data_IF_325798243318
#
_entry.id   IF_325798243318
#
_cell.length_a   1.000
_cell.length_b   1.000
_cell.length_c   1.000
_cell.angle_alpha   90.00
_cell.angle_beta   90.00
_cell.angle_gamma   90.00
#
_symmetry.space_group_name_H-M   'P 1'
#
loop_
_entity.id
_entity.type
_entity.pdbx_description
1 polymer ?
#
# COMPACT_ATOMS: atom_id res chain seq x y z
N UNK A 1 -20.56 -11.64 -23.83
CA UNK A 1 -20.80 -11.93 -22.06
C UNK A 1 -21.93 -10.71 -21.34
N UNK A 2 -23.10 -11.10 -20.94
CA UNK A 2 -24.01 -10.34 -20.41
C UNK A 2 -23.00 -9.42 -19.52
N UNK A 3 -23.04 -8.72 -19.16
CA UNK A 3 -22.27 -7.63 -18.22
C UNK A 3 -23.26 -8.15 -16.95
N UNK A 4 -22.57 -8.87 -16.08
CA UNK A 4 -23.32 -9.09 -14.69
C UNK A 4 -23.38 -7.52 -14.00
N UNK A 5 -24.43 -7.60 -13.18
CA UNK A 5 -24.93 -6.42 -12.51
C UNK A 5 -24.06 -6.18 -11.55
N UNK A 6 -22.95 -6.91 -11.16
CA UNK A 6 -21.60 -6.59 -9.95
C UNK A 6 -20.40 -5.77 -11.08
N UNK A 7 -20.86 -5.13 -12.61
CA UNK A 7 -19.94 -4.62 -12.91
C UNK A 7 -20.29 -3.42 -13.15
N UNK A 8 -21.74 -3.10 -13.05
CA UNK A 8 -21.87 -1.66 -13.30
C UNK A 8 -21.19 -0.37 -13.16
N UNK A 9 -21.19 0.71 -14.05
CA UNK A 9 -20.48 1.85 -13.94
C UNK A 9 -20.54 2.05 -12.85
N UNK A 10 -22.10 2.34 -11.99
CA UNK A 10 -22.61 3.16 -11.22
C UNK A 10 -22.19 2.62 -9.71
N UNK A 11 -21.67 1.36 -9.60
CA UNK A 11 -21.63 0.96 -8.17
C UNK A 11 -20.06 1.20 -8.00
N UNK A 12 -19.00 1.80 -9.10
CA UNK A 12 -17.48 2.34 -8.95
C UNK A 12 -17.33 3.57 -9.24
N UNK A 13 -18.71 4.22 -9.91
CA UNK A 13 -18.41 5.60 -9.93
C UNK A 13 -19.85 6.56 -9.01
N UNK A 14 -19.55 5.93 -7.75
CA UNK A 14 -20.27 6.97 -6.83
C UNK A 14 -19.20 8.48 -6.85
N UNK A 15 -20.04 9.45 -7.77
CA UNK A 15 -19.83 10.31 -7.76
C UNK A 15 -19.92 11.51 -6.34
N UNK A 16 -20.63 11.32 -5.52
CA UNK A 16 -21.07 11.47 -4.43
C UNK A 16 -19.92 11.14 -3.49
N UNK A 17 -19.37 10.49 -3.56
CA UNK A 17 -17.84 9.55 -2.78
C UNK A 17 -16.78 9.52 -3.90
N UNK A 18 -16.87 10.02 -4.74
CA UNK A 18 -15.75 9.93 -5.64
C UNK A 18 -14.73 10.77 -5.65
N UNK A 19 -14.69 12.24 -5.23
CA UNK A 19 -14.10 13.39 -4.11
C UNK A 19 -13.33 12.95 -3.13
N UNK A 20 -13.69 12.27 -2.35
CA UNK A 20 -12.99 11.49 -0.98
C UNK A 20 -11.90 10.76 -1.52
N UNK A 21 -11.02 10.42 -0.38
CA UNK A 21 -9.81 9.90 -0.64
C UNK A 21 -9.16 8.93 -1.12
N UNK A 22 -10.24 8.22 -2.61
CA UNK A 22 -10.35 7.26 -3.10
C UNK A 22 -11.27 7.45 -3.55
N UNK A 23 -11.48 7.98 -5.97
CA UNK A 23 -12.00 8.10 -6.68
C UNK A 23 -12.10 6.35 -7.40
N UNK A 24 -12.67 5.63 -6.34
CA UNK A 24 -12.99 4.04 -6.80
C UNK A 24 -13.60 4.04 -7.87
N UNK A 25 -13.47 4.34 -9.30
CA UNK A 25 -13.81 3.62 -10.25
C UNK A 25 -13.13 2.49 -10.77
N UNK A 26 -14.50 1.69 -11.26
CA UNK A 26 -13.62 0.22 -12.06
C UNK A 26 -12.29 0.70 -12.65
N UNK A 27 -12.31 1.37 -13.79
CA UNK A 27 -10.50 1.66 -14.54
C UNK A 27 -9.70 2.55 -12.88
N UNK A 28 -9.93 2.42 -11.99
CA UNK A 28 -8.79 2.86 -11.06
C UNK A 28 -8.27 1.69 -10.27
N UNK A 29 -9.20 1.07 -10.16
CA UNK A 29 -9.02 -0.01 -9.05
C UNK A 29 -8.26 -1.11 -10.30
N UNK A 30 -8.43 -1.18 -11.82
CA UNK A 30 -7.93 -2.22 -12.96
C UNK A 30 -6.72 -1.47 -13.29
N UNK A 31 -6.61 -0.44 -12.95
CA UNK A 31 -5.38 0.48 -13.33
C UNK A 31 -4.20 0.35 -12.18
N UNK A 32 -4.53 0.29 -10.65
CA UNK A 32 -3.52 0.36 -9.56
C UNK A 32 -3.57 -1.72 -9.52
N UNK A 33 -4.08 -2.74 -9.89
CA UNK A 33 -4.24 -3.57 -9.98
C UNK A 33 -3.00 -4.00 -11.04
N UNK A 34 -3.16 -3.41 -12.59
CA UNK A 34 -2.05 -3.76 -13.67
C UNK A 34 -0.80 -3.29 -13.17
N UNK A 35 -0.91 -2.23 -12.36
CA UNK A 35 0.84 -1.34 -12.03
C UNK A 35 1.34 -2.55 -10.87
N UNK A 36 1.01 -2.71 -9.93
CA UNK A 36 0.98 -3.75 -9.26
C UNK A 36 1.26 -5.24 -9.72
N UNK A 37 0.85 -5.47 -10.53
CA UNK A 37 1.47 -6.44 -11.41
C UNK A 37 2.88 -6.01 -12.07
N UNK A 38 2.84 -5.22 -13.08
CA UNK A 38 3.82 -4.82 -13.28
C UNK A 38 5.63 -5.09 -12.79
N UNK A 39 4.73 -3.58 -10.95
CA UNK A 39 6.06 -3.97 -10.42
C UNK A 39 6.19 -5.22 -9.76
N UNK A 40 5.56 -6.16 -9.31
CA UNK A 40 5.10 -7.32 -9.18
C UNK A 40 6.65 -8.19 -10.06
N UNK A 41 6.65 -8.29 -11.76
CA UNK A 41 6.85 -8.31 -12.37
C UNK A 41 8.25 -8.02 -12.14
N UNK A 42 8.88 -7.16 -12.11
CA UNK A 42 10.09 -6.43 -12.23
C UNK A 42 10.73 -6.82 -11.07
N UNK A 43 10.36 -6.58 -9.87
CA UNK A 43 11.09 -7.54 -8.56
C UNK A 43 11.08 -8.72 -8.70
N UNK A 44 10.32 -9.70 -9.21
CA UNK A 44 10.85 -11.11 -8.63
C UNK A 44 11.48 -11.38 -10.43
N UNK A 45 11.52 -11.01 -11.40
CA UNK A 45 12.71 -10.87 -12.39
C UNK A 45 13.71 -10.75 -11.98
N UNK A 46 14.19 -9.56 -11.34
CA UNK A 46 15.65 -8.86 -11.23
C UNK A 46 15.63 -9.87 -9.68
N UNK A 47 15.21 -9.79 -8.78
CA UNK A 47 15.99 -11.03 -7.32
C UNK A 47 15.10 -12.00 -7.64
N UNK A 48 14.51 -12.84 -8.30
CA UNK A 48 14.74 -14.40 -8.18
C UNK A 48 14.21 -14.63 -7.42
N UNK A 49 13.46 -13.61 -6.52
CA UNK A 49 12.67 -14.07 -5.18
C UNK A 49 10.73 -13.84 -5.46
N UNK A 50 10.46 -14.91 -4.83
CA UNK A 50 8.64 -14.45 -4.95
C UNK A 50 8.32 -13.12 -4.36
N UNK A 51 7.00 -12.80 -4.78
CA UNK A 51 6.41 -11.13 -4.14
C UNK A 51 4.97 -11.38 -3.55
N UNK A 52 5.29 -10.89 -2.54
CA UNK A 52 3.57 -11.11 -1.84
C UNK A 52 3.08 -9.78 -1.71
N UNK A 53 1.75 -9.41 -2.82
CA UNK A 53 1.60 -8.32 -3.15
C UNK A 53 0.11 -7.91 -2.29
N UNK A 54 -0.25 -7.04 -1.57
CA UNK A 54 -0.79 -6.47 -0.94
C UNK A 54 -1.10 -5.05 -1.28
N UNK A 55 -2.28 -5.12 -1.25
CA UNK A 55 -3.15 -3.49 -1.97
C UNK A 55 -3.84 -3.14 -1.19
N UNK A 56 -3.16 -2.13 -0.10
CA UNK A 56 -3.82 -0.54 0.26
C UNK A 56 -5.12 -0.14 -0.25
N UNK A 57 -6.15 -1.25 -0.42
CA UNK A 57 -7.08 -1.18 -0.98
C UNK A 57 -8.63 -1.63 -0.39
N UNK A 58 -9.63 -0.98 -0.92
CA UNK A 58 -11.09 -2.10 -0.25
C UNK A 58 -10.90 -1.69 1.39
N UNK A 59 -10.70 -0.93 2.33
CA UNK A 59 -10.46 -0.52 3.56
C UNK A 59 -11.70 0.79 4.10
N UNK A 60 -11.05 0.46 5.18
CA UNK A 60 -11.44 2.21 5.93
C UNK A 60 -11.23 3.43 4.95
N UNK A 61 -12.04 3.91 4.44
CA UNK A 61 -12.07 5.40 4.41
C UNK A 61 -11.80 6.36 5.43
N UNK A 62 -11.08 6.23 6.23
CA UNK A 62 -10.49 6.93 7.66
C UNK A 62 -9.22 7.76 7.55
N UNK A 63 -9.38 8.55 7.85
CA UNK A 63 -7.55 9.21 7.96
C UNK A 63 -6.94 10.30 9.44
N UNK A 64 -6.19 9.40 9.68
CA UNK A 64 -5.52 9.81 10.95
C UNK A 64 -5.50 11.57 11.02
N UNK A 65 -5.61 12.74 12.20
CA UNK A 65 -5.38 13.94 11.84
C UNK A 65 -4.63 13.99 12.94
N UNK A 66 -3.81 14.89 13.15
CA UNK A 66 -2.83 15.46 13.72
C UNK A 66 -3.34 17.01 14.81
N UNK A 67 -4.70 17.08 14.52
CA UNK A 67 -5.53 18.50 14.72
C UNK A 67 -7.05 17.84 15.01
N UNK A 68 -8.08 18.41 15.67
CA UNK A 68 -9.43 18.27 15.46
C UNK A 68 -9.77 18.82 15.03
N UNK A 69 -9.28 20.53 14.65
CA UNK A 69 -9.67 21.40 13.92
C UNK A 69 -8.93 21.86 12.61
N UNK A 70 -9.46 22.50 11.82
CA UNK A 70 -8.88 23.17 10.51
C UNK A 70 -9.32 24.34 10.27
N UNK A 71 -8.41 25.40 9.73
CA UNK A 71 -8.59 26.90 10.03
C UNK A 71 -8.43 27.32 8.81
N UNK A 72 -9.11 27.80 7.83
CA UNK A 72 -9.02 28.36 6.69
C UNK A 72 -10.00 30.06 6.80
N UNK A 73 -9.32 30.82 6.46
CA UNK A 73 -9.43 32.54 6.57
C UNK A 73 -10.03 32.79 7.60
N UNK A 74 -9.78 32.07 8.74
CA UNK A 74 -10.08 32.84 9.89
C UNK A 74 -11.38 32.02 10.51
N UNK A 75 -12.01 30.81 10.02
CA UNK A 75 -12.69 30.07 10.32
C UNK A 75 -12.36 28.92 10.35
N UNK A 76 -12.90 28.22 11.97
CA UNK A 76 -12.44 26.89 12.54
C UNK A 76 -13.08 26.12 12.46
N UNK A 77 -12.70 24.83 11.86
CA UNK A 77 -13.94 23.58 11.10
C UNK A 77 -13.39 22.00 11.78
N UNK A 78 -13.97 21.24 12.05
CA UNK A 78 -13.62 20.12 12.63
C UNK A 78 -12.61 19.51 11.57
N UNK A 79 -11.92 19.04 11.65
CA UNK A 79 -11.06 18.31 10.74
C UNK A 79 -11.31 17.45 9.73
N UNK A 80 -11.48 17.26 8.68
CA UNK A 80 -11.85 16.21 7.65
C UNK A 80 -11.39 14.84 8.28
N UNK A 81 -11.89 14.09 8.68
CA UNK A 81 -11.24 12.39 8.67
C UNK A 81 -11.71 11.05 7.88
N UNK A 82 -12.29 11.42 6.77
CA UNK A 82 -12.64 10.11 5.96
C UNK A 82 -13.72 10.08 5.89
N UNK A 83 -13.98 9.81 4.50
CA UNK A 83 -15.57 9.94 3.81
C UNK A 83 -16.39 8.83 4.96
N UNK A 84 -15.98 7.77 5.82
CA UNK A 84 -16.71 7.14 6.16
C UNK A 84 -17.23 7.98 7.46
N UNK A 85 -16.34 9.14 8.31
CA UNK A 85 -16.75 9.81 9.42
C UNK A 85 -17.69 11.31 8.50
N UNK A 86 -16.78 12.38 7.30
CA UNK A 86 -17.34 13.08 7.59
C UNK A 86 -16.77 13.72 6.13
N UNK A 87 -17.56 14.65 5.85
CA UNK A 87 -17.42 15.18 4.41
C UNK A 87 -15.67 16.10 4.06
N UNK A 88 -15.57 16.16 3.01
CA UNK A 88 -14.18 17.27 2.97
C UNK A 88 -14.38 18.53 2.66
N UNK A 89 -15.46 19.05 1.95
CA UNK A 89 -15.92 20.27 2.02
C UNK A 89 -15.82 21.10 3.17
N UNK A 90 -14.99 22.18 3.40
CA UNK A 90 -15.02 22.88 4.12
C UNK A 90 -16.31 23.71 4.56
N UNK A 91 -17.04 23.17 5.45
CA UNK A 91 -18.16 23.82 5.41
C UNK A 91 -18.86 22.95 6.68
N UNK A 92 -19.58 23.86 7.49
CA UNK A 92 -19.83 22.87 8.53
C UNK A 92 -20.71 21.99 8.59
N UNK A 93 -21.88 21.85 7.72
CA UNK A 93 -22.50 20.69 7.88
C UNK A 93 -22.09 19.57 6.79
N UNK A 94 -21.29 19.78 6.19
CA UNK A 94 -19.66 18.26 5.65
C UNK A 94 -19.36 17.75 6.60
N UNK A 95 -18.67 18.61 7.80
CA UNK A 95 -17.86 18.33 8.90
C UNK A 95 -18.56 17.95 10.16
N UNK A 96 -19.82 17.54 10.13
CA UNK A 96 -20.91 17.34 10.69
C UNK A 96 -20.42 15.22 10.38
N UNK A 97 -19.87 14.53 11.36
CA UNK A 97 -19.32 12.89 11.43
C UNK A 97 -21.15 12.25 11.10
N UNK A 98 -21.09 11.52 10.40
CA UNK A 98 -22.62 10.80 9.67
C UNK A 98 -22.45 9.19 10.10
N UNK A 99 -22.99 8.48 10.92
CA UNK A 99 -22.56 7.29 11.28
C UNK A 99 -23.50 6.41 9.58
N UNK A 100 -24.09 6.72 9.28
CA UNK A 100 -24.91 6.21 7.92
C UNK A 100 -23.32 5.72 6.90
N UNK A 101 -22.39 6.87 6.94
CA UNK A 101 -21.24 6.69 5.85
C UNK A 101 -20.72 5.27 6.05
N UNK A 102 -20.50 4.79 7.46
CA UNK A 102 -20.20 3.15 7.99
C UNK A 102 -20.25 2.25 7.11
N UNK A 103 -22.10 2.28 6.44
CA UNK A 103 -22.90 1.25 5.55
C UNK A 103 -22.28 1.47 4.04
N UNK A 104 -22.11 2.95 4.08
CA UNK A 104 -21.60 3.03 2.73
C UNK A 104 -20.23 2.69 2.33
N UNK A 105 -19.12 2.79 3.07
CA UNK A 105 -17.55 2.33 2.99
C UNK A 105 -17.93 0.99 3.21
N UNK A 106 -18.52 0.05 3.84
CA UNK A 106 -18.69 -1.34 3.83
C UNK A 106 -19.16 -1.70 2.20
N UNK A 107 -20.22 -1.46 1.45
CA UNK A 107 -20.74 -1.49 0.03
C UNK A 107 -19.40 -1.01 -0.83
N UNK A 108 -19.02 -0.45 -0.68
CA UNK A 108 -17.85 -0.10 -1.17
C UNK A 108 -16.91 -1.33 -1.33
N UNK A 109 -16.56 -0.89 -0.33
CA UNK A 109 -15.15 -1.95 -0.16
C UNK A 109 -15.34 -3.18 -0.32
N UNK A 110 -16.50 -3.81 0.13
CA UNK A 110 -17.06 -5.26 -0.62
C UNK A 110 -17.34 -5.35 -2.25
N UNK A 111 -17.46 -4.06 -2.69
CA UNK A 111 -17.48 -4.24 -4.51
C UNK A 111 -16.35 -3.77 -5.04
N UNK A 112 -15.63 -3.57 -4.19
CA UNK A 112 -14.20 -3.33 -4.64
C UNK A 112 -13.15 -4.72 -4.31
N UNK A 113 -13.25 -5.09 -3.51
CA UNK A 113 -13.38 -6.59 -3.01
C UNK A 113 -13.52 -7.70 -4.32
N UNK A 114 -14.52 -7.44 -4.22
CA UNK A 114 -15.37 -8.80 -5.25
C UNK A 114 -14.41 -8.48 -6.73
N UNK A 115 -14.71 -7.02 -7.48
CA UNK A 115 -13.63 -6.73 -8.48
C UNK A 115 -12.00 -7.00 -8.44
N UNK A 116 -11.49 -6.76 -7.43
CA UNK A 116 -9.97 -7.39 -7.42
C UNK A 116 -10.03 -8.91 -7.60
N UNK A 117 -10.66 -9.88 -7.06
CA UNK A 117 -10.99 -10.91 -7.21
C UNK A 117 -11.15 -11.32 -8.02
N UNK A 118 -12.26 -10.96 -8.75
CA UNK A 118 -12.37 -10.81 -10.58
C UNK A 118 -11.17 -10.65 -11.37
N UNK A 119 -10.55 -9.92 -11.29
CA UNK A 119 -9.22 -9.32 -11.85
C UNK A 119 -8.10 -10.33 -11.85
N UNK A 120 -8.04 -10.80 -10.53
CA UNK A 120 -6.92 -12.52 -9.80
C UNK A 120 -7.17 -12.77 -10.59
N UNK A 121 -8.48 -13.69 -11.32
CA UNK A 121 -8.84 -15.13 -11.29
C UNK A 121 -9.04 -14.97 -12.76
N UNK A 122 -9.76 -13.53 -13.35
CA UNK A 122 -10.40 -13.83 -14.45
C UNK A 122 -9.47 -13.57 -15.60
N UNK A 123 -8.26 -13.68 -15.32
CA UNK A 123 -6.89 -13.96 -16.80
C UNK A 123 -6.84 -12.51 -16.97
N UNK A 124 -6.78 -11.89 -16.41
CA UNK A 124 -6.45 -10.02 -16.40
C UNK A 124 -4.69 -10.41 -16.02
N UNK A 125 -4.55 -11.29 -14.79
CA UNK A 125 -3.27 -11.63 -14.47
C UNK A 125 -2.35 -12.56 -15.12
N UNK A 126 -3.08 -13.05 -16.51
CA UNK A 126 -2.37 -14.22 -17.36
C UNK A 126 -0.99 -13.44 -17.76
N UNK A 127 -0.09 -14.00 -17.15
CA UNK A 127 1.60 -13.81 -17.73
C UNK A 127 1.35 -14.01 -19.01
N UNK A 128 0.42 -14.83 -19.92
CA UNK A 128 0.60 -14.42 -21.45
C UNK A 128 -0.12 -13.21 -22.01
N UNK A 129 -0.18 -12.13 -21.35
CA UNK A 129 -1.18 -11.10 -21.41
C UNK A 129 -0.15 -9.77 -20.77
N UNK A 130 1.30 -10.26 -20.38
CA UNK A 130 1.82 -9.04 -19.73
C UNK A 130 2.07 -8.00 -20.24
N UNK A 131 2.63 -7.98 -21.42
CA UNK A 131 2.18 -6.73 -22.55
C UNK A 131 1.05 -5.68 -22.25
N UNK A 132 -0.48 -6.39 -22.10
CA UNK A 132 -1.47 -5.67 -21.88
C UNK A 132 -1.19 -4.99 -20.32
N UNK A 133 -0.56 -5.30 -19.57
CA UNK A 133 -0.30 -4.43 -18.20
C UNK A 133 0.29 -2.88 -18.29
N UNK A 134 1.23 -3.24 -19.60
CA UNK A 134 1.62 -1.58 -19.91
C UNK A 134 0.71 -0.66 -20.07
N UNK A 135 0.65 0.41 -19.23
CA UNK A 135 0.27 1.51 -18.83
C UNK A 135 0.19 2.03 -20.12
N UNK A 136 -1.17 2.98 -20.72
CA UNK A 136 -0.99 3.86 -21.98
C UNK A 136 -0.15 5.08 -21.86
N UNK A 137 0.02 5.97 -20.85
CA UNK A 137 0.50 7.24 -20.86
C UNK A 137 2.14 7.31 -20.03
N UNK A 138 2.70 5.60 -20.11
CA UNK A 138 4.03 5.61 -19.52
C UNK A 138 4.34 4.53 -21.17
N UNK A 139 3.65 3.81 -21.99
CA UNK A 139 4.34 3.39 -22.88
C UNK A 139 5.22 3.75 -23.86
N UNK A 140 5.19 5.20 -23.83
CA UNK A 140 6.54 5.42 -24.90
C UNK A 140 7.60 5.90 -24.07
N UNK A 141 7.65 6.04 -22.98
CA UNK A 141 9.07 6.63 -21.95
C UNK A 141 9.72 5.83 -21.64
N UNK A 142 10.55 5.96 -20.43
CA UNK A 142 12.06 5.26 -20.95
C UNK A 142 11.68 3.80 -20.56
N UNK A 143 11.00 4.40 -18.89
CA UNK A 143 10.51 2.88 -18.40
C UNK A 143 9.54 1.60 -18.99
N UNK A 144 8.47 2.16 -19.45
CA UNK A 144 7.26 1.66 -20.25
C UNK A 144 8.70 0.70 -21.65
N UNK A 145 9.28 1.33 -22.53
CA UNK A 145 10.35 0.62 -23.36
C UNK A 145 11.37 -0.60 -22.13
N UNK A 146 11.87 -0.39 -20.83
CA UNK A 146 12.57 -1.06 -20.50
C UNK A 146 11.42 -2.50 -19.94
N UNK A 147 9.90 -2.16 -19.20
CA UNK A 147 8.96 -3.49 -19.51
C UNK A 147 8.76 -4.05 -20.48
N UNK A 148 8.62 -3.21 -21.73
CA UNK A 148 8.15 -4.48 -22.71
C UNK A 148 9.46 -5.22 -23.34
N UNK A 149 10.57 -4.49 -22.87
CA UNK A 149 12.03 -5.68 -23.55
C UNK A 149 11.97 -6.56 -22.02
N UNK A 150 11.48 -6.43 -20.81
CA UNK A 150 11.43 -7.63 -20.21
C UNK A 150 10.13 -8.63 -20.02
N UNK A 151 9.37 -7.94 -20.56
CA UNK A 151 7.53 -8.56 -21.14
C UNK A 151 7.79 -9.38 -22.43
N UNK A 152 9.19 -9.06 -22.97
CA UNK A 152 9.56 -9.98 -24.25
C UNK A 152 10.24 -10.90 -23.97
N UNK A 153 11.59 -10.70 -23.27
CA UNK A 153 11.67 -11.86 -22.19
C UNK A 153 11.02 -12.93 -21.29
N UNK A 154 10.18 -12.31 -20.46
CA UNK A 154 9.06 -13.64 -19.87
C UNK A 154 8.28 -13.92 -21.01
N UNK A 155 7.79 -13.21 -22.14
CA UNK A 155 7.37 -13.90 -23.16
C UNK A 155 7.65 -15.38 -23.60
N UNK A 156 9.40 -15.09 -23.96
CA UNK A 156 10.37 -16.32 -24.24
C UNK A 156 10.06 -17.06 -23.49
N UNK A 157 9.98 -16.88 -22.40
CA UNK A 157 10.12 -17.63 -21.09
C UNK A 157 8.56 -18.83 -21.55
N UNK A 158 7.94 -18.54 -21.11
CA UNK A 158 6.67 -18.96 -21.49
C UNK A 158 6.51 -19.60 -22.53
N UNK A 159 6.96 -19.34 -23.98
CA UNK A 159 6.75 -20.34 -25.04
C UNK A 159 7.96 -21.36 -24.63
N UNK A 160 9.13 -21.37 -23.55
CA UNK A 160 9.86 -22.21 -24.18
C UNK A 160 8.92 -23.34 -22.52
N UNK A 161 8.45 -23.12 -21.85
CA UNK A 161 7.80 -23.51 -20.88
C UNK A 161 6.71 -24.78 -21.23
N UNK A 162 5.82 -23.43 -22.26
CA UNK A 162 4.75 -24.47 -22.98
C UNK A 162 5.21 -25.48 -23.56
N UNK A 163 6.28 -25.69 -24.90
CA UNK A 163 6.84 -26.39 -25.55
C UNK A 163 7.91 -27.69 -24.54
N UNK A 164 7.82 -27.41 -22.86
CA UNK A 164 8.27 -28.57 -22.36
C UNK A 164 6.67 -28.88 -21.51
N UNK A 165 5.51 -28.85 -21.87
CA UNK A 165 4.53 -28.81 -21.48
C UNK A 165 3.60 -28.31 -20.10
N UNK A 166 4.72 -27.56 -19.68
CA UNK A 166 3.83 -26.57 -19.07
C UNK A 166 3.20 -25.34 -19.33
N UNK A 167 1.74 -25.34 -19.08
CA UNK A 167 1.17 -24.46 -19.62
C UNK A 167 -0.18 -23.89 -18.32
N UNK A 168 -1.14 -23.58 -18.67
CA UNK A 168 -1.90 -22.94 -18.19
C UNK A 168 -2.63 -23.58 -17.54
N UNK A 169 -3.42 -24.57 -18.41
CA UNK A 169 -4.17 -25.32 -18.34
C UNK A 169 -3.49 -26.50 -16.52
N UNK A 170 -2.17 -26.94 -16.75
CA UNK A 170 -1.35 -27.49 -15.94
C UNK A 170 -0.88 -26.96 -15.05
N UNK A 171 -0.89 -25.45 -14.72
CA UNK A 171 0.01 -24.54 -13.88
C UNK A 171 -1.35 -23.14 -13.66
N UNK A 172 -1.87 -23.31 -12.89
CA UNK A 172 -2.74 -21.85 -12.39
C UNK A 172 -2.43 -20.46 -11.80
N UNK A 173 -0.76 -21.11 -11.50
CA UNK A 173 -0.15 -19.66 -11.37
C UNK A 173 0.33 -18.90 -12.30
N UNK A 174 0.48 -19.52 -13.75
CA UNK A 174 0.60 -18.85 -14.68
C UNK A 174 -0.52 -17.64 -15.30
N UNK A 175 -1.33 -18.00 -14.91
CA UNK A 175 -3.15 -17.29 -15.33
C UNK A 175 -3.50 -16.68 -14.17
N UNK A 176 -3.17 -16.63 -13.33
CA UNK A 176 -4.27 -16.36 -11.86
C UNK A 176 -3.19 -16.08 -10.66
N UNK A 177 -3.35 -14.77 -10.23
CA UNK A 177 -2.47 -14.30 -8.99
C UNK A 177 -3.21 -14.00 -8.01
N UNK A 178 -2.44 -14.31 -6.68
CA UNK A 178 -3.32 -14.16 -5.36
C UNK A 178 -3.45 -12.56 -4.98
N UNK A 179 -3.86 -11.66 -4.64
CA UNK A 179 -4.01 -10.22 -4.27
C UNK A 179 -4.19 -10.08 -3.05
N UNK A 180 -3.96 -9.81 -2.05
CA UNK A 180 -4.37 -9.99 -0.77
C UNK A 180 -4.64 -7.80 -0.35
N UNK A 181 -5.50 -7.73 0.82
CA UNK A 181 -5.71 -6.07 0.52
C UNK A 181 -5.46 -5.82 2.43
N UNK A 182 -4.98 -4.56 2.61
CA UNK A 182 -4.90 -4.08 3.69
C UNK A 182 -5.47 -2.94 4.03
N UNK A 183 -5.45 -2.13 5.05
CA UNK A 183 -5.69 -0.65 5.46
C UNK A 183 -5.41 -0.35 7.02
N UNK A 184 -5.07 0.51 7.21
CA UNK A 184 -5.11 0.81 8.86
C UNK A 184 -6.25 0.91 9.54
N UNK A 185 -6.71 0.03 10.42
CA UNK A 185 -7.95 -0.24 11.25
C UNK A 185 -7.55 0.94 12.40
N UNK A 186 -8.38 2.51 11.64
CA UNK A 186 -8.32 3.10 12.70
C UNK A 186 -9.57 3.56 13.26
N UNK A 187 -10.69 3.19 13.04
CA UNK A 187 -11.73 3.41 13.48
C UNK A 187 -12.55 1.77 13.67
N UNK A 188 -12.00 1.53 14.96
CA UNK A 188 -12.41 0.34 15.48
C UNK A 188 -13.85 0.02 15.77
N UNK A 189 -14.55 0.79 16.00
CA UNK A 189 -15.95 0.15 15.95
C UNK A 189 -16.79 -0.27 14.23
N UNK A 190 -16.20 0.22 13.04
CA UNK A 190 -15.77 -0.60 12.12
C UNK A 190 -15.13 -2.12 11.89
N UNK A 191 -14.34 -2.24 12.43
CA UNK A 191 -13.43 -3.64 11.99
C UNK A 191 -14.32 -4.24 12.96
N UNK A 192 -14.47 -4.48 14.31
CA UNK A 192 -15.67 -4.87 15.37
C UNK A 192 -16.42 -5.51 15.04
N UNK A 193 -17.26 -4.40 13.78
CA UNK A 193 -18.64 -4.73 13.39
C UNK A 193 -18.44 -5.82 12.40
N UNK A 194 -16.86 -6.14 11.92
CA UNK A 194 -16.57 -7.02 10.67
C UNK A 194 -15.60 -8.38 11.33
N UNK A 195 -15.62 -8.22 12.54
CA UNK A 195 -14.92 -9.31 13.00
C UNK A 195 -15.80 -10.37 13.15
N UNK A 196 -15.39 -11.67 13.17
CA UNK A 196 -16.09 -13.44 12.88
C UNK A 196 -14.95 -13.94 13.88
N UNK A 197 -15.89 -15.15 14.04
CA UNK A 197 -14.85 -16.27 15.14
C UNK A 197 -15.64 -17.29 14.18
N UNK A 198 -14.22 -17.68 13.41
CA UNK A 198 -14.01 -18.65 12.68
C UNK A 198 -14.66 -20.37 13.11
N UNK A 199 -15.64 -20.73 12.87
CA UNK A 199 -16.32 -21.82 13.64
C UNK A 199 -15.61 -23.70 13.56
N UNK A 200 -14.20 -23.48 12.43
CA UNK A 200 -13.10 -24.57 12.68
C UNK A 200 -12.34 -24.54 13.34
N UNK A 201 -11.78 -23.41 13.71
CA UNK A 201 -10.45 -23.00 13.95
C UNK A 201 -11.07 -22.23 15.75
N UNK A 202 -12.11 -22.18 15.99
CA UNK A 202 -12.62 -20.94 17.15
C UNK A 202 -11.36 -19.77 17.29
N UNK A 203 -10.67 -19.24 16.20
CA UNK A 203 -9.83 -18.14 16.13
C UNK A 203 -11.25 -16.77 15.65
N UNK A 204 -10.35 -15.68 15.96
CA UNK A 204 -11.14 -14.72 15.51
C UNK A 204 -10.49 -13.97 14.31
N UNK A 205 -11.30 -13.02 13.43
CA UNK A 205 -10.71 -13.05 12.23
C UNK A 205 -11.60 -11.58 12.17
N UNK A 206 -10.89 -10.21 11.27
CA UNK A 206 -11.46 -9.20 11.10
C UNK A 206 -11.18 -9.56 9.40
N UNK A 207 -13.26 -9.49 9.38
CA UNK A 207 -12.97 -9.75 7.89
C UNK A 207 -12.81 -8.31 7.06
N UNK A 208 -12.62 -7.43 7.26
CA UNK A 208 -12.51 -6.05 6.37
C UNK A 208 -11.74 -6.31 5.67
N UNK A 209 -10.41 -6.87 5.95
CA UNK A 209 -9.42 -7.26 4.87
C UNK A 209 -8.63 -7.81 5.05
N UNK A 210 -7.68 -8.56 4.23
CA UNK A 210 -6.44 -9.91 4.78
C UNK A 210 -5.63 -9.73 6.01
N UNK A 211 -4.97 -8.37 5.80
CA UNK A 211 -4.29 -7.79 6.42
C UNK A 211 -4.67 -6.73 7.33
N UNK A 212 -4.17 -6.18 8.51
CA UNK A 212 -4.40 -4.83 9.13
C UNK A 212 -3.62 -4.01 9.51
N UNK A 213 -3.06 -2.79 9.55
CA UNK A 213 -2.06 -2.08 10.32
C UNK A 213 -2.65 -1.16 11.24
N UNK A 214 -2.03 -1.37 12.53
CA UNK A 214 -1.53 -0.40 13.64
C UNK A 214 -0.49 1.05 13.19
N UNK A 215 -1.25 2.24 13.24
CA UNK A 215 -0.47 3.70 12.65
C UNK A 215 0.14 3.67 13.94
N UNK A 216 1.26 4.85 13.60
CA UNK A 216 2.14 5.30 14.66
C UNK A 216 1.07 6.16 15.75
N UNK A 217 0.39 6.61 15.63
CA UNK A 217 -0.40 7.30 16.54
C UNK A 217 -1.12 6.64 17.33
N UNK A 218 -1.77 5.40 16.97
CA UNK A 218 -2.52 4.45 17.66
C UNK A 218 -1.53 3.24 18.56
N UNK A 219 -0.36 2.88 18.73
CA UNK A 219 0.44 1.87 18.98
C UNK A 219 0.58 2.19 20.22
N UNK A 220 -0.20 2.77 21.54
CA UNK A 220 -0.17 2.93 22.37
C UNK A 220 -0.27 1.13 23.41
N UNK A 221 0.44 1.14 23.75
CA UNK A 221 0.72 -0.40 24.26
C UNK A 221 -0.79 -1.00 25.80
N UNK A 222 -1.31 0.90 26.14
CA UNK A 222 -2.64 0.85 26.93
C UNK A 222 -3.32 0.99 26.12
N UNK A 223 -3.86 1.23 25.13
CA UNK A 223 -4.64 1.54 24.02
C UNK A 223 -5.50 0.80 23.32
N UNK A 224 -6.85 1.41 23.12
CA UNK A 224 -7.66 0.00 22.13
C UNK A 224 -7.33 -0.60 21.28
N UNK A 225 -6.60 -0.03 20.24
CA UNK A 225 -6.10 -0.40 19.10
C UNK A 225 -5.08 -1.95 19.54
N UNK A 226 -4.39 -1.73 20.43
CA UNK A 226 -3.72 -3.02 20.80
C UNK A 226 -3.97 -4.37 21.34
N UNK A 227 -4.66 -3.69 22.39
CA UNK A 227 -5.28 -4.54 22.48
C UNK A 227 -6.39 -5.78 22.05
N UNK A 228 -7.30 -4.62 20.72
CA UNK A 228 -8.26 -4.91 19.51
C UNK A 228 -7.17 -5.85 18.89
N UNK A 229 -6.08 -5.44 18.82
CA UNK A 229 -5.44 -6.25 17.86
C UNK A 229 -4.88 -7.84 18.07
N UNK A 230 -4.49 -7.79 19.84
CA UNK A 230 -4.25 -9.01 20.43
C UNK A 230 -4.99 -10.30 19.85
N UNK A 231 -6.51 -9.59 19.61
CA UNK A 231 -7.39 -10.74 19.70
C UNK A 231 -7.89 -11.22 18.84
N UNK A 232 -7.61 -10.51 17.59
CA UNK A 232 -7.63 -11.53 16.03
C UNK A 232 -6.14 -11.95 15.47
N UNK A 233 -6.81 -12.79 14.60
CA UNK A 233 -5.62 -13.63 13.95
C UNK A 233 -5.36 -13.51 12.82
N UNK A 234 -4.98 -12.34 12.02
CA UNK A 234 -5.17 -11.60 10.76
C UNK A 234 -3.71 -11.24 10.78
N UNK A 235 -2.77 -11.35 9.80
CA UNK A 235 -1.30 -10.70 9.57
C UNK A 235 -1.55 -9.33 10.15
N UNK A 236 -0.88 -9.14 11.05
CA UNK A 236 -1.04 -7.61 11.48
C UNK A 236 0.70 -6.87 11.15
N UNK A 237 -0.10 -5.37 10.58
CA UNK A 237 1.05 -4.42 10.73
C UNK A 237 1.10 -3.19 11.64
N UNK A 238 2.31 -2.63 11.92
CA UNK A 238 2.44 -2.01 13.03
C UNK A 238 3.36 -0.68 12.50
N UNK A 239 3.37 -0.19 12.62
CA UNK A 239 4.05 1.60 11.91
C UNK A 239 5.09 1.69 13.46
N UNK A 240 6.77 1.98 12.42
CA UNK A 240 7.53 1.99 13.79
C UNK A 240 8.21 3.46 13.12
N UNK A 241 7.93 4.56 13.92
CA UNK A 241 8.31 5.57 13.33
C UNK A 241 9.93 6.43 14.42
N UNK A 242 10.83 7.29 14.15
CA UNK A 242 11.80 7.38 15.08
C UNK A 242 11.44 8.09 16.29
N UNK A 243 10.21 8.17 17.21
CA UNK A 243 10.10 8.50 18.42
C UNK A 243 9.62 6.77 19.08
N UNK A 244 10.06 5.55 18.37
CA UNK A 244 9.87 4.27 18.92
C UNK A 244 11.13 3.90 19.70
N UNK A 245 10.92 3.24 20.83
CA UNK A 245 11.91 2.98 21.94
C UNK A 245 11.84 1.63 21.60
N UNK A 246 13.42 1.18 21.91
CA UNK A 246 13.74 -0.22 22.14
C UNK A 246 13.43 -0.95 22.99
N UNK A 247 13.13 -0.61 24.32
CA UNK A 247 12.01 -1.23 25.24
C UNK A 247 10.61 -1.94 24.74
N UNK A 248 9.97 -0.59 24.26
CA UNK A 248 8.69 -0.09 23.81
C UNK A 248 8.63 -1.22 22.81
N UNK A 249 8.99 -1.33 21.53
CA UNK A 249 9.52 -2.25 20.58
C UNK A 249 9.45 -3.81 21.03
N UNK A 250 10.10 -4.14 21.96
CA UNK A 250 9.94 -5.73 22.22
C UNK A 250 8.80 -5.74 23.11
N UNK A 251 7.75 -4.91 24.14
CA UNK A 251 7.03 -4.88 24.71
C UNK A 251 5.32 -5.00 23.74
N UNK A 252 5.84 -4.56 22.45
CA UNK A 252 4.92 -4.32 21.44
C UNK A 252 5.13 -5.69 20.52
N UNK A 253 5.43 -6.39 20.49
CA UNK A 253 6.30 -7.17 19.88
C UNK A 253 5.72 -8.82 20.31
N UNK A 254 5.62 -8.60 21.58
CA UNK A 254 4.91 -9.57 22.49
C UNK A 254 4.12 -9.61 22.95
N UNK A 255 3.05 -8.14 22.49
CA UNK A 255 1.93 -8.05 23.00
C UNK A 255 1.27 -8.74 21.57
N UNK A 256 1.77 -8.18 20.60
CA UNK A 256 1.03 -8.59 19.31
C UNK A 256 1.23 -9.90 18.43
N UNK A 257 2.53 -10.51 19.04
CA UNK A 257 2.89 -11.81 18.64
C UNK A 257 3.44 -12.75 19.97
N UNK A 258 2.62 -13.11 20.33
CA UNK A 258 3.20 -13.57 21.96
C UNK A 258 3.90 -15.02 21.78
N UNK A 259 3.60 -16.02 20.90
CA UNK A 259 3.63 -17.14 20.34
C UNK A 259 4.90 -17.02 19.11
N UNK A 260 5.35 -15.94 19.00
CA UNK A 260 7.15 -15.51 18.31
C UNK A 260 6.52 -16.37 16.65
N UNK A 261 5.29 -16.04 16.33
CA UNK A 261 4.99 -17.05 15.18
C UNK A 261 5.43 -15.93 13.61
N UNK A 262 6.15 -16.76 12.80
CA UNK A 262 6.83 -15.90 11.68
C UNK A 262 5.87 -15.74 10.96
N UNK A 263 5.78 -14.39 10.09
CA UNK A 263 4.71 -13.62 9.66
C UNK A 263 3.81 -13.32 9.59
N UNK A 264 3.68 -13.32 11.31
CA UNK A 264 2.45 -12.95 11.61
C UNK A 264 2.45 -11.31 11.99
N UNK A 265 3.59 -10.90 12.23
CA UNK A 265 3.96 -9.37 12.52
C UNK A 265 4.75 -8.61 11.49
N UNK A 266 4.50 -7.38 10.47
CA UNK A 266 5.00 -6.64 10.10
C UNK A 266 5.46 -5.24 10.38
N UNK A 267 6.25 -5.11 10.91
CA UNK A 267 6.93 -3.97 11.56
C UNK A 267 7.28 -3.04 10.22
N UNK A 268 6.57 -1.79 10.11
CA UNK A 268 6.19 -1.00 8.98
C UNK A 268 7.57 0.41 9.49
N UNK A 269 8.32 0.29 8.90
CA UNK A 269 9.34 1.41 9.62
C UNK A 269 9.19 2.91 8.66
N UNK A 270 8.95 4.14 8.87
CA UNK A 270 8.69 4.92 8.40
C UNK A 270 9.63 6.26 9.42
N UNK A 271 10.71 6.43 8.98
CA UNK A 271 11.46 7.57 9.57
C UNK A 271 11.87 8.58 8.88
N UNK A 272 11.97 8.42 7.74
CA UNK A 272 12.54 9.87 6.29
C UNK A 272 13.88 9.59 6.21
N UNK A 273 14.26 9.64 4.88
CA UNK A 273 15.36 9.83 4.30
C UNK A 273 16.72 10.41 5.33
N UNK A 274 16.32 11.67 6.11
CA UNK A 274 17.73 12.01 6.66
C UNK A 274 17.43 11.42 8.16
N UNK A 275 16.61 9.95 8.61
CA UNK A 275 16.69 10.40 10.17
C UNK A 275 16.51 8.42 10.10
N UNK A 276 16.55 7.87 8.90
CA UNK A 276 16.43 6.31 9.28
C UNK A 276 17.60 5.71 9.73
N UNK A 277 19.06 6.30 8.99
CA UNK A 277 20.61 6.00 9.84
C UNK A 277 20.29 6.38 11.37
N UNK A 278 19.73 7.08 11.69
CA UNK A 278 20.09 7.21 13.38
C UNK A 278 19.54 6.55 14.50
N UNK A 279 18.28 6.20 13.73
CA UNK A 279 17.35 5.56 14.20
C UNK A 279 16.46 3.94 14.90
N UNK A 280 16.41 3.16 12.87
CA UNK A 280 16.37 2.17 13.11
C UNK A 280 17.23 1.32 13.06
N UNK A 281 18.93 1.57 13.11
CA UNK A 281 19.69 0.28 13.72
C UNK A 281 19.87 0.15 14.99
N UNK A 282 18.95 1.01 15.92
CA UNK A 282 19.48 0.54 17.33
C UNK A 282 17.87 -0.55 17.43
N UNK A 283 16.95 -0.22 16.95
CA UNK A 283 15.23 -1.29 16.78
C UNK A 283 15.51 -2.25 16.30
N UNK A 284 16.45 -2.69 15.04
CA UNK A 284 16.84 -3.74 14.22
C UNK A 284 17.58 -4.70 15.02
N UNK A 285 18.45 -3.95 15.80
CA UNK A 285 20.04 -4.84 16.32
C UNK A 285 19.07 -5.64 17.40
N UNK A 286 18.04 -4.33 18.25
CA UNK A 286 17.45 -5.26 19.50
C UNK A 286 16.49 -6.52 19.28
N UNK A 287 15.45 -6.30 18.44
CA UNK A 287 14.69 -7.41 17.82
C UNK A 287 15.30 -8.78 17.48
N UNK A 288 16.12 -8.66 16.52
CA UNK A 288 17.49 -9.49 16.54
C UNK A 288 18.06 -10.37 17.02
N UNK A 289 18.52 -9.47 18.60
CA UNK A 289 19.15 -9.84 19.68
C UNK A 289 18.53 -10.62 21.01
N UNK A 290 17.13 -10.78 20.51
CA UNK A 290 15.72 -11.07 21.39
C UNK A 290 15.36 -12.21 20.63
N UNK A 291 15.97 -12.32 19.69
CA UNK A 291 15.24 -13.76 18.47
C UNK A 291 14.11 -13.49 18.37
N UNK A 292 13.46 -12.37 18.01
CA UNK A 292 11.93 -12.10 17.66
C UNK A 292 11.79 -12.36 16.68
N UNK A 293 10.53 -12.92 15.98
CA UNK A 293 10.14 -12.79 14.53
C UNK A 293 9.25 -11.96 13.88
N UNK A 294 9.94 -11.21 13.21
CA UNK A 294 8.98 -10.36 12.42
C UNK A 294 9.50 -9.89 11.51
N UNK A 295 8.70 -9.43 10.01
CA UNK A 295 8.84 -8.83 8.95
C UNK A 295 9.03 -7.87 8.98
N UNK A 296 10.12 -7.05 8.09
CA UNK A 296 10.16 -5.39 8.05
C UNK A 296 10.07 -5.12 6.58
N UNK A 297 8.98 -3.69 6.85
CA UNK A 297 8.84 -3.14 5.40
C UNK A 297 9.57 -1.75 5.58
N UNK A 298 9.97 -1.23 4.66
CA UNK A 298 10.23 0.10 4.85
C UNK A 298 8.82 0.85 4.13
N UNK A 299 8.32 2.38 4.95
CA UNK A 299 6.97 3.18 4.52
C UNK A 299 8.08 4.11 3.97
N UNK A 300 8.46 5.06 3.22
CA UNK A 300 9.18 5.65 2.85
C UNK A 300 8.22 7.17 2.26
N UNK A 301 7.02 7.23 2.30
CA UNK A 301 5.96 7.72 2.14
C UNK A 301 5.55 8.81 2.95
N UNK A 302 5.57 8.25 4.24
CA UNK A 302 4.96 8.81 6.08
C UNK A 302 6.12 9.86 6.51
N UNK A 303 7.26 9.17 6.25
CA UNK A 303 8.66 10.52 6.85
C UNK A 303 8.90 11.54 6.01
N UNK A 304 8.53 11.18 4.49
CA UNK A 304 9.56 12.35 4.11
C UNK A 304 8.04 13.30 2.94
N UNK A 305 6.92 13.58 3.87
CA UNK A 305 6.39 14.88 3.70
C UNK A 305 6.56 16.02 3.91
N UNK A 306 6.90 17.00 2.65
CA UNK A 306 6.76 18.50 2.66
C UNK A 306 6.07 19.09 1.87
N UNK A 307 6.01 20.72 2.09
CA UNK A 307 5.41 21.80 1.56
C UNK A 307 5.93 22.40 0.03
N UNK A 308 5.65 21.88 -1.12
CA UNK A 308 6.91 22.64 -2.02
C UNK A 308 6.72 24.17 -1.62
N UNK A 309 7.42 24.96 -2.80
CA UNK A 309 7.71 26.51 -2.97
C UNK A 309 6.33 27.01 -3.18
N UNK A 310 5.54 26.34 -4.26
CA UNK A 310 3.63 26.56 -4.82
C UNK A 310 2.45 26.01 -3.83
N UNK A 311 3.12 25.93 -2.13
CA UNK A 311 2.29 25.35 -1.37
C UNK A 311 1.58 24.07 -1.58
N UNK A 312 1.61 22.99 -2.32
CA UNK A 312 1.25 21.81 -2.58
C UNK A 312 2.30 20.87 -1.11
N UNK A 313 1.22 20.23 -0.72
CA UNK A 313 2.09 19.02 0.28
C UNK A 313 2.34 17.81 -0.85
N UNK A 314 3.34 17.59 -0.82
CA UNK A 314 4.25 16.57 -1.56
C UNK A 314 5.16 16.00 -1.32
N UNK A 315 5.77 15.14 -1.72
CA UNK A 315 7.30 14.47 -1.53
C UNK A 315 8.61 14.43 -2.64
N UNK A 316 9.37 14.37 -2.18
CA UNK A 316 10.27 14.08 -3.20
C UNK A 316 10.85 12.90 -3.51
N UNK A 317 10.80 12.43 -4.80
CA UNK A 317 10.85 11.26 -5.13
C UNK A 317 12.81 10.23 -4.41
N UNK A 318 13.47 11.69 -4.55
CA UNK A 318 14.99 11.09 -4.59
C UNK A 318 15.07 10.77 -3.12
N UNK A 319 14.32 11.25 -2.25
CA UNK A 319 14.07 11.24 -0.69
C UNK A 319 13.15 9.79 -0.46
N UNK A 320 12.36 9.70 -1.18
CA UNK A 320 11.67 7.80 -1.22
C UNK A 320 12.47 7.22 -1.35
N UNK A 321 13.21 7.61 -2.62
CA UNK A 321 14.39 6.15 -2.89
C UNK A 321 15.32 6.12 -2.31
N UNK A 322 15.93 7.24 -1.78
CA UNK A 322 17.31 7.43 -0.45
C UNK A 322 16.20 6.61 0.83
N UNK A 323 15.37 6.93 1.37
CA UNK A 323 14.67 6.01 2.66
C UNK A 323 15.14 4.04 2.19
N UNK A 324 14.75 3.93 1.21
CA UNK A 324 14.38 2.92 0.81
C UNK A 324 15.90 1.41 0.66
N UNK A 325 16.46 2.75 0.00
CA UNK A 325 18.09 2.41 -0.20
C UNK A 325 18.68 2.28 0.59
N UNK A 326 18.80 3.10 1.91
CA UNK A 326 19.12 3.13 3.61
C UNK A 326 18.86 1.74 4.25
N UNK A 327 17.33 1.86 3.56
CA UNK A 327 16.89 0.47 4.72
C UNK A 327 17.52 -0.84 4.48
N UNK A 328 17.45 -1.01 3.06
CA UNK A 328 18.22 -2.03 2.25
C UNK A 328 19.54 -2.42 3.00
N UNK A 329 20.23 -0.90 3.12
CA UNK A 329 21.60 -1.31 3.19
C UNK A 329 21.98 -1.49 4.91
N UNK A 330 21.06 -0.86 5.86
CA UNK A 330 20.71 -1.32 7.07
C UNK A 330 21.11 -2.83 7.39
N UNK A 331 19.69 -3.51 7.11
CA UNK A 331 19.48 -4.64 7.04
C UNK A 331 20.74 -5.57 6.29
N UNK A 332 21.50 -5.30 4.96
CA UNK A 332 22.76 -6.06 4.45
C UNK A 332 23.65 -6.08 5.96
N UNK A 333 23.65 -4.96 6.36
CA UNK A 333 24.99 -4.49 7.01
C UNK A 333 24.93 -5.21 8.41
N UNK A 334 23.72 -5.31 9.27
CA UNK A 334 23.14 -6.71 10.42
C UNK A 334 22.87 -7.30 9.82
N UNK A 335 23.23 -8.12 8.16
CA UNK A 335 22.81 -9.52 8.59
C UNK A 335 21.26 -9.93 8.86
N UNK A 336 20.67 -9.04 8.51
CA UNK A 336 18.89 -9.51 8.63
C UNK A 336 18.31 -9.12 7.42
N UNK A 337 16.89 -9.12 6.90
CA UNK A 337 16.44 -9.66 5.85
C UNK A 337 15.08 -8.06 5.37
N UNK A 338 15.73 -7.16 4.61
CA UNK A 338 14.52 -6.01 4.50
C UNK A 338 13.27 -6.93 2.86
N UNK A 339 12.66 -6.94 4.16
CA UNK A 339 11.20 -8.11 3.69
C UNK A 339 9.89 -7.27 2.34
N UNK A 340 10.08 -5.65 2.51
CA UNK A 340 9.42 -5.15 1.53
C UNK A 340 9.06 -3.50 1.81
N UNK A 341 8.53 -2.98 0.89
CA UNK A 341 8.32 -1.58 0.33
C UNK A 341 7.03 -1.74 0.90
N UNK A 342 6.01 -0.40 1.99
CA UNK A 342 4.60 -0.01 2.22
C UNK A 342 4.32 1.56 1.33
N UNK A 343 3.55 1.49 -0.35
CA UNK A 343 3.83 2.89 -0.64
C UNK A 343 2.29 3.31 -0.71
N UNK A 344 2.31 4.89 -1.20
CA UNK A 344 1.38 5.38 -1.23
C UNK A 344 0.93 5.74 -2.84
N UNK A 345 0.53 4.84 -3.44
CA UNK A 345 0.31 4.66 -5.38
C UNK A 345 -0.69 4.94 -5.94
N UNK A 346 -0.82 5.27 -7.33
CA UNK A 346 -1.81 5.23 -8.05
C UNK A 346 -1.31 4.70 -9.62
N UNK A 347 -2.59 4.02 -9.59
CA UNK A 347 -2.58 3.90 -11.55
C UNK A 347 -2.56 4.87 -12.58
N UNK A 348 -3.07 5.98 -11.80
CA UNK A 348 -2.96 7.35 -12.94
C UNK A 348 -2.13 7.88 -13.34
N UNK A 349 -2.32 9.22 -13.83
CA UNK A 349 -1.00 9.87 -14.50
C UNK A 349 -1.06 11.50 -13.56
N UNK A 350 -1.30 10.78 -12.17
CA UNK A 350 -1.39 12.34 -11.32
C UNK A 350 0.44 13.05 -11.23
N UNK A 351 0.07 14.35 -10.62
CA UNK A 351 1.52 15.49 -10.36
C UNK A 351 1.57 15.43 -8.98
N UNK A 352 1.72 14.24 -7.98
CA UNK A 352 1.42 14.66 -6.48
C UNK A 352 2.83 14.78 -6.10
N UNK A 353 3.75 14.27 -6.44
CA UNK A 353 4.90 13.66 -5.83
C UNK A 353 6.27 14.70 -6.81
N UNK A 354 7.26 15.09 -6.37
CA UNK A 354 8.15 16.23 -7.35
C UNK A 354 9.30 14.85 -7.64
N UNK A 355 10.44 15.24 -8.71
CA UNK A 355 11.82 14.50 -9.06
C UNK A 355 10.93 13.54 -10.08
N UNK A 356 12.37 12.37 -9.66
CA UNK A 356 12.11 11.20 -10.50
C UNK A 356 12.77 11.53 -12.02
N UNK A 357 13.63 10.73 -12.44
CA UNK A 357 14.40 10.47 -13.83
C UNK A 357 13.43 10.49 -15.16
N UNK A 358 12.15 9.67 -14.66
CA UNK A 358 11.44 9.25 -15.76
C UNK A 358 10.06 9.97 -15.84
N UNK A 359 9.77 11.02 -15.25
CA UNK A 359 8.69 11.92 -15.15
C UNK A 359 9.01 13.55 -14.45
N UNK A 360 10.12 13.69 -14.12
CA UNK A 360 10.98 15.12 -13.88
C UNK A 360 9.74 15.94 -13.30
N UNK A 361 8.89 15.78 -12.14
CA UNK A 361 7.56 16.84 -11.39
C UNK A 361 8.11 17.97 -10.95
N UNK A 362 8.22 19.11 -11.40
CA UNK A 362 8.38 20.18 -10.98
C UNK A 362 7.69 20.63 -9.30
N UNK A 363 8.03 21.99 -8.43
CA UNK A 363 7.37 22.06 -8.15
C UNK A 363 5.84 23.15 -8.83
N UNK A 364 6.12 23.57 -9.61
CA UNK A 364 5.24 24.19 -10.72
C UNK A 364 4.12 23.00 -11.64
N UNK A 365 5.02 22.51 -11.44
CA UNK A 365 4.27 21.12 -12.49
C UNK A 365 3.15 19.98 -11.68
N UNK A 366 3.04 20.41 -10.03
CA UNK A 366 2.39 19.90 -9.20
C UNK A 366 0.48 19.97 -9.73
N UNK A 367 0.77 21.38 -9.97
CA UNK A 367 -0.40 22.05 -10.28
C UNK A 367 -1.20 21.41 -11.00
N UNK A 368 -0.46 20.32 -12.35
CA UNK A 368 -1.14 20.28 -13.44
C UNK A 368 -2.11 18.87 -13.05
N UNK A 369 -1.77 17.78 -12.49
CA UNK A 369 -2.61 16.82 -12.23
C UNK A 369 -2.37 16.61 -10.95
N UNK A 370 -2.51 17.45 -10.31
CA UNK A 370 -2.63 17.30 -8.32
C UNK A 370 -4.20 16.69 -8.14
N UNK A 371 -4.38 15.78 -7.40
CA UNK A 371 -5.62 15.14 -7.61
C UNK A 371 -5.52 14.57 -6.44
N UNK A 372 -4.98 14.36 -5.32
CA UNK A 372 -5.28 13.81 -3.94
C UNK A 372 -5.81 15.14 -2.98
N UNK A 373 -6.61 14.50 -2.00
CA UNK A 373 -6.99 15.28 -0.85
C UNK A 373 -7.17 14.76 0.34
N UNK A 374 -6.07 14.39 0.06
CA UNK A 374 -4.93 13.46 1.38
C UNK A 374 -3.73 13.49 1.43
N UNK A 375 -3.16 12.33 0.75
CA UNK A 375 -1.73 12.73 0.94
C UNK A 375 -1.04 12.56 -0.52
N UNK A 376 0.35 13.07 -0.60
CA UNK A 376 1.04 12.97 -2.27
C UNK A 376 1.17 11.89 -2.40
N UNK A 377 0.60 10.75 -3.70
CA UNK A 377 1.34 9.75 -3.74
C UNK A 377 2.15 9.48 -5.67
N UNK A 378 2.29 8.80 -5.47
CA UNK A 378 3.50 7.79 -6.32
C UNK A 378 2.49 7.88 -7.67
N UNK A 379 2.98 8.37 -9.19
CA UNK A 379 1.80 7.87 -10.27
C UNK A 379 2.62 6.88 -10.40
N UNK A 380 2.01 5.87 -11.60
CA UNK A 380 2.57 5.02 -12.33
C UNK A 380 4.19 4.59 -13.03
N UNK A 381 4.58 5.77 -13.46
CA UNK A 381 6.14 5.64 -13.58
C UNK A 381 6.80 5.92 -12.74
N UNK A 382 6.93 6.84 -11.16
CA UNK A 382 7.25 6.93 -9.99
C UNK A 382 7.68 5.13 -9.93
N UNK A 383 6.31 4.84 -9.43
CA UNK A 383 6.50 3.46 -8.97
C UNK A 383 7.30 2.31 -9.69
N UNK A 384 7.08 2.59 -10.87
CA UNK A 384 7.73 1.40 -11.71
C UNK A 384 8.99 1.79 -11.53
N UNK A 385 9.44 3.01 -11.66
CA UNK A 385 10.86 3.25 -11.32
C UNK A 385 11.63 3.17 -9.98
N UNK A 386 10.95 2.87 -9.71
CA UNK A 386 11.17 3.05 -7.95
C UNK A 386 11.96 0.82 -7.72
N UNK A 387 10.46 0.15 -8.52
CA UNK A 387 10.66 -1.09 -8.79
C UNK A 387 11.59 -1.65 -9.48
N UNK A 388 12.29 -0.99 -10.90
CA UNK A 388 13.42 -1.31 -11.04
C UNK A 388 14.87 -0.72 -10.47
N UNK A 389 14.51 -0.26 -10.11
CA UNK A 389 16.25 0.70 -9.13
C UNK A 389 16.14 -0.83 -7.74
N UNK A 390 14.95 -0.94 -6.90
CA UNK A 390 14.87 -2.16 -6.15
C UNK A 390 15.30 -3.30 -6.71
N UNK A 391 15.30 -3.55 -7.96
CA UNK A 391 15.65 -5.09 -8.58
C UNK A 391 16.66 -5.60 -8.91
N UNK A 392 17.60 -3.94 -8.76
CA UNK A 392 18.96 -4.58 -9.22
C UNK A 392 19.80 -4.28 -7.88
N UNK A 393 19.39 -4.09 -6.82
CA UNK A 393 19.95 -4.16 -5.49
C UNK A 393 20.94 -4.97 -5.24
N UNK A 394 20.49 -6.23 -5.89
CA UNK A 394 21.30 -7.45 -5.34
C UNK A 394 22.11 -7.95 -6.39
N UNK A 395 22.58 -7.25 -7.84
CA UNK A 395 23.37 -7.64 -8.87
C UNK A 395 24.98 -6.50 -8.20
N UNK A 396 24.72 -5.84 -7.90
CA UNK A 396 26.14 -5.45 -7.57
C UNK A 396 27.35 -6.29 -6.21
N UNK A 397 26.90 -7.82 -5.90
CA UNK A 397 27.87 -8.35 -5.18
C UNK A 397 28.43 -9.77 -6.10
N UNK A 398 28.24 -9.81 -7.07
CA UNK A 398 29.33 -10.46 -7.71
C UNK A 398 30.40 -10.04 -8.38
#
# INVERSE_FOLDING_TARGET
>A
MKRSALFHPRVFDNREWAEGYYRRNAKNIKNLFKLMLQMNMVLMYGTGKPVVKIGRIAGQFAKPRSSDFEEIDGVSLPSYRGDIINGIEFTEAARVPNPKNMLRAYNQSAATLNLVRAFARGGLADLNKVHQWNLEFIKDNLLGKRYDALSTKIDRAMKFMAACGLNSDSMPQLHQTTLYTSHEALLLNYEEALTRKDTETGEWYDCSAHMLWIGDRTRDLNEAHIEYFRGIKNPIGCKVGPTMEEDELIELIDALNPDNEEGRLNLIVRMGASKIREYFPKLLKRVRDEGKNVVWSCDPMHGNVEKSSTGFKTRDFDNILSEVEQFVAIHKEMGTVAAGIHLEMTGNDVTECTGSTSCAITAEGLASRYHTQCDPRLNASQALELAFMLSHTDDESE
#
